data_IF_088451682264
#
_entry.id   IF_088451682264
#
_cell.length_a   1.000
_cell.length_b   1.000
_cell.length_c   1.000
_cell.angle_alpha   90.00
_cell.angle_beta   90.00
_cell.angle_gamma   90.00
#
_symmetry.space_group_name_H-M   'P 1'
#
loop_
_entity.id
_entity.type
_entity.pdbx_description
1 polymer ?
#
# COMPACT_ATOMS: atom_id res chain seq x y z
N UNK A 1 -36.21 17.37 39.34
CA UNK A 1 -36.67 18.78 38.62
C UNK A 1 -35.30 20.16 40.00
N UNK A 2 -34.08 20.02 39.15
CA UNK A 2 -33.14 21.40 39.93
C UNK A 2 -33.55 22.41 39.81
N UNK A 3 -34.17 23.96 39.98
CA UNK A 3 -34.74 24.88 39.50
C UNK A 3 -33.87 25.72 38.98
N UNK A 4 -33.78 26.12 37.69
CA UNK A 4 -33.14 26.89 36.53
C UNK A 4 -32.69 27.91 37.30
N UNK A 5 -33.80 28.50 38.29
CA UNK A 5 -33.63 30.32 38.70
C UNK A 5 -32.56 30.14 39.96
N UNK A 6 -32.16 28.82 40.33
CA UNK A 6 -30.90 28.74 41.64
C UNK A 6 -29.34 29.05 40.83
N UNK A 7 -29.52 28.35 39.43
CA UNK A 7 -28.28 28.12 38.83
C UNK A 7 -27.90 29.63 38.15
N UNK A 8 -29.05 30.03 37.97
CA UNK A 8 -28.55 31.46 37.24
C UNK A 8 -28.51 32.44 38.33
N UNK A 9 -28.64 32.72 39.00
CA UNK A 9 -28.15 33.50 40.21
C UNK A 9 -26.78 33.27 40.81
N UNK A 10 -26.54 32.21 41.01
CA UNK A 10 -25.02 31.69 41.52
C UNK A 10 -24.10 31.93 40.11
N UNK A 11 -24.78 31.71 39.04
CA UNK A 11 -24.11 32.10 38.10
C UNK A 11 -23.71 33.61 37.70
N UNK A 12 -24.82 34.55 37.64
CA UNK A 12 -24.34 36.26 38.15
C UNK A 12 -23.93 36.70 38.99
N UNK A 13 -23.60 35.98 40.33
CA UNK A 13 -22.78 36.20 41.12
C UNK A 13 -21.40 35.93 40.99
N UNK A 14 -21.24 34.80 40.30
CA UNK A 14 -19.82 34.16 39.50
C UNK A 14 -19.68 35.27 38.53
N UNK A 15 -20.38 35.77 37.79
CA UNK A 15 -20.19 36.70 36.87
C UNK A 15 -19.83 38.39 37.25
N UNK A 16 -20.24 38.42 38.32
CA UNK A 16 -19.98 39.88 38.65
C UNK A 16 -18.93 39.89 39.90
N UNK A 17 -18.60 38.95 40.67
CA UNK A 17 -17.32 38.63 40.97
C UNK A 17 -16.04 38.78 40.00
N UNK A 18 -16.08 38.08 39.01
CA UNK A 18 -15.65 37.87 38.41
C UNK A 18 -15.16 39.53 37.34
N UNK A 19 -16.27 40.01 36.60
CA UNK A 19 -16.33 41.82 36.37
C UNK A 19 -15.19 42.78 37.12
N UNK A 20 -14.90 42.65 38.53
CA UNK A 20 -13.74 43.61 39.18
C UNK A 20 -12.52 43.89 39.08
N UNK A 21 -12.38 42.48 38.18
CA UNK A 21 -10.73 42.30 38.25
C UNK A 21 -10.57 42.22 36.77
N UNK A 22 -9.78 42.21 35.91
CA UNK A 22 -10.04 42.60 34.21
C UNK A 22 -8.96 41.48 34.25
N UNK A 23 -8.15 41.26 34.63
CA UNK A 23 -6.86 39.79 34.93
C UNK A 23 -7.91 38.67 35.34
N UNK A 24 -9.00 38.32 35.82
CA UNK A 24 -9.68 37.43 36.19
C UNK A 24 -10.15 36.91 34.94
N UNK A 25 -11.31 37.96 34.35
CA UNK A 25 -11.69 37.84 32.99
C UNK A 25 -11.06 37.36 32.04
N UNK A 26 -9.68 37.87 31.90
CA UNK A 26 -9.26 37.22 30.56
C UNK A 26 -8.26 36.07 30.80
N UNK A 27 -8.14 35.93 32.10
CA UNK A 27 -7.66 34.56 32.06
C UNK A 27 -8.86 33.58 31.92
N UNK A 28 -10.21 33.48 32.35
CA UNK A 28 -11.50 32.47 32.21
C UNK A 28 -11.65 32.48 31.03
N UNK A 29 -11.42 33.85 29.70
CA UNK A 29 -11.94 34.05 28.42
C UNK A 29 -11.25 32.96 27.49
N UNK A 30 -8.99 32.97 28.15
CA UNK A 30 -8.32 31.99 27.60
C UNK A 30 -8.80 30.88 28.08
N UNK A 31 -8.63 30.58 28.82
CA UNK A 31 -9.14 29.21 29.81
C UNK A 31 -10.13 28.56 28.48
N UNK A 32 -11.55 28.89 28.30
CA UNK A 32 -12.52 28.55 28.04
C UNK A 32 -12.35 28.45 26.03
N UNK A 33 -11.89 29.11 25.93
CA UNK A 33 -11.07 29.39 24.54
C UNK A 33 -10.21 27.83 24.08
N UNK A 34 -8.97 27.41 25.23
CA UNK A 34 -8.26 26.35 25.10
C UNK A 34 -9.43 25.56 25.44
N UNK A 35 -10.26 25.22 26.14
CA UNK A 35 -10.98 24.29 26.31
C UNK A 35 -11.81 23.70 25.03
N UNK A 36 -12.00 24.90 24.42
CA UNK A 36 -12.89 23.99 23.00
C UNK A 36 -11.98 23.69 22.36
N UNK A 37 -10.67 24.65 22.05
CA UNK A 37 -9.81 23.66 21.25
C UNK A 37 -9.15 22.45 21.85
N UNK A 38 -9.04 22.28 22.82
CA UNK A 38 -8.94 20.60 23.31
C UNK A 38 -10.04 19.88 23.00
N UNK A 39 -11.25 19.95 23.44
CA UNK A 39 -12.16 19.42 22.79
C UNK A 39 -12.63 19.08 21.43
N UNK A 40 -12.07 19.85 20.77
CA UNK A 40 -11.68 19.88 18.97
C UNK A 40 -10.79 18.86 18.65
N UNK A 41 -9.47 19.25 19.31
CA UNK A 41 -8.21 18.40 18.97
C UNK A 41 -9.15 16.53 19.41
N UNK A 42 -9.38 16.54 20.59
CA UNK A 42 -9.75 15.57 21.13
C UNK A 42 -10.75 14.82 20.71
N UNK A 43 -11.43 15.21 20.08
CA UNK A 43 -12.83 14.61 18.88
C UNK A 43 -11.85 13.80 17.63
N UNK A 44 -11.22 15.22 17.35
CA UNK A 44 -10.43 14.40 16.03
C UNK A 44 -9.33 13.20 16.11
N UNK A 45 -9.07 13.31 17.36
CA UNK A 45 -7.91 12.09 17.55
C UNK A 45 -9.20 10.73 17.87
N UNK A 46 -9.96 11.07 18.25
CA UNK A 46 -10.72 9.42 18.86
C UNK A 46 -11.39 9.70 17.19
N UNK A 47 -11.50 10.00 16.26
CA UNK A 47 -12.44 9.81 15.18
C UNK A 47 -11.36 9.19 14.38
N UNK A 48 -9.67 9.58 14.22
CA UNK A 48 -8.80 9.09 13.81
C UNK A 48 -8.07 7.45 14.61
N UNK A 49 -8.52 7.42 15.86
CA UNK A 49 -8.54 6.48 16.84
C UNK A 49 -9.89 4.88 16.18
N UNK A 50 -10.78 5.56 15.56
CA UNK A 50 -11.82 5.10 15.06
C UNK A 50 -12.01 4.39 13.61
N UNK A 51 -11.22 5.36 12.59
CA UNK A 51 -11.09 5.24 11.46
C UNK A 51 -9.81 5.67 10.77
N UNK A 52 -8.92 4.90 10.97
CA UNK A 52 -7.04 5.14 10.87
C UNK A 52 -6.77 5.36 9.20
N UNK A 53 -6.32 6.82 9.03
CA UNK A 53 -5.92 6.58 7.54
C UNK A 53 -4.81 5.26 7.19
N UNK A 54 -5.09 4.84 6.02
CA UNK A 54 -4.01 4.23 5.58
C UNK A 54 -3.18 4.56 4.92
N UNK A 55 -1.67 4.26 5.56
CA UNK A 55 -0.28 4.80 4.75
C UNK A 55 0.74 3.46 4.46
N UNK A 56 1.21 4.00 3.18
CA UNK A 56 1.84 3.06 2.58
C UNK A 56 3.34 3.19 2.80
N UNK A 57 3.82 2.18 2.89
CA UNK A 57 5.47 2.30 2.76
C UNK A 57 6.20 1.47 2.19
N UNK A 58 7.17 1.70 1.41
CA UNK A 58 7.81 1.12 0.22
C UNK A 58 9.69 0.82 0.57
N UNK A 59 9.90 -0.10 0.82
CA UNK A 59 11.16 -0.29 1.13
C UNK A 59 12.06 -1.41 -0.15
N UNK A 60 13.36 -1.89 0.02
CA UNK A 60 14.54 -2.45 -1.12
C UNK A 60 14.43 -3.57 0.23
N UNK A 61 14.26 -4.50 -0.04
CA UNK A 61 14.74 -5.45 0.43
C UNK A 61 16.01 -6.69 -0.31
N UNK A 62 17.21 -7.35 0.23
CA UNK A 62 17.80 -8.27 -0.36
C UNK A 62 17.52 -9.44 0.03
N UNK A 63 16.74 -10.47 -1.16
CA UNK A 63 16.41 -11.71 -0.80
C UNK A 63 17.73 -12.63 -0.88
N UNK A 64 17.84 -13.45 -0.25
CA UNK A 64 18.96 -14.45 0.02
C UNK A 64 18.23 -15.51 -1.39
N UNK A 65 17.13 -15.86 -1.50
CA UNK A 65 16.59 -16.21 -2.64
C UNK A 65 15.48 -15.64 -3.26
N UNK A 66 15.20 -15.60 -4.28
CA UNK A 66 14.82 -15.78 -5.68
C UNK A 66 13.61 -16.94 -5.88
N UNK A 67 12.22 -16.62 -5.56
CA UNK A 67 11.07 -17.39 -6.91
C UNK A 67 11.04 -16.95 -8.23
N UNK A 68 11.09 -17.39 -9.00
CA UNK A 68 10.54 -17.11 -10.41
C UNK A 68 9.15 -16.90 -10.51
N UNK A 69 8.21 -16.55 -11.65
CA UNK A 69 6.95 -16.53 -11.67
C UNK A 69 6.80 -17.62 -12.45
N UNK A 70 5.25 -17.73 -12.54
CA UNK A 70 4.86 -18.41 -13.17
C UNK A 70 5.10 -17.97 -14.89
N UNK A 71 5.27 -18.80 -15.81
CA UNK A 71 5.04 -18.47 -17.42
C UNK A 71 3.94 -19.42 -18.22
N UNK A 72 3.02 -18.38 -18.86
CA UNK A 72 2.39 -18.88 -19.70
C UNK A 72 2.43 -18.58 -21.33
N UNK A 73 2.73 -19.81 -22.11
CA UNK A 73 2.79 -19.54 -23.59
C UNK A 73 1.77 -20.08 -24.30
N UNK A 74 1.24 -19.38 -25.14
CA UNK A 74 0.25 -19.23 -26.02
C UNK A 74 0.70 -19.08 -27.28
N UNK A 75 -0.05 -19.97 -28.08
CA UNK A 75 0.96 -20.22 -29.71
C UNK A 75 -0.11 -19.14 -30.78
N UNK A 76 0.81 -18.62 -31.67
CA UNK A 76 -0.06 -17.84 -32.56
C UNK A 76 0.44 -18.20 -34.14
N UNK A 77 -0.36 -18.46 -35.09
CA UNK A 77 -1.83 -18.76 -34.91
C UNK A 77 -1.70 -20.14 -33.87
N UNK A 78 -3.28 -20.06 -33.06
CA UNK A 78 -3.27 -20.81 -31.94
C UNK A 78 -3.87 -22.77 -32.74
N UNK A 79 -4.42 -22.52 -34.12
CA UNK A 79 -4.90 -23.77 -34.68
C UNK A 79 -3.97 -24.11 -35.60
N UNK A 80 -3.76 -25.18 -35.90
CA UNK A 80 -4.06 -25.92 -37.27
C UNK A 80 -4.96 -25.66 -38.18
N UNK A 81 -4.41 -24.90 -39.45
CA UNK A 81 -5.02 -24.54 -40.61
C UNK A 81 -5.84 -26.24 -40.98
N UNK A 82 -4.95 -26.84 -41.71
CA UNK A 82 -4.72 -28.34 -42.17
C UNK A 82 -5.77 -28.94 -41.29
N UNK A 83 -5.92 -28.91 -39.90
CA UNK A 83 -6.66 -29.97 -39.42
C UNK A 83 -7.89 -29.30 -39.13
N UNK A 84 -8.67 -28.01 -39.27
CA UNK A 84 -9.29 -26.89 -39.12
C UNK A 84 -10.38 -27.44 -40.29
N UNK A 85 -9.87 -27.38 -41.10
CA UNK A 85 -10.21 -27.92 -42.69
C UNK A 85 -10.69 -29.14 -42.84
N UNK A 86 -9.98 -30.06 -42.15
CA UNK A 86 -10.51 -31.06 -41.97
C UNK A 86 -12.28 -31.37 -41.30
N UNK A 87 -12.06 -30.53 -40.35
CA UNK A 87 -13.41 -30.32 -39.85
C UNK A 87 -14.65 -29.35 -40.42
N UNK A 88 -14.38 -28.94 -41.62
CA UNK A 88 -15.15 -28.02 -42.24
C UNK A 88 -15.15 -26.59 -41.46
N UNK A 89 -14.08 -26.17 -40.76
CA UNK A 89 -13.60 -25.05 -40.34
C UNK A 89 -13.07 -23.74 -41.54
N UNK A 90 -13.24 -22.98 -41.68
CA UNK A 90 -12.78 -21.60 -42.66
C UNK A 90 -12.08 -20.45 -41.92
N UNK A 91 -12.41 -20.44 -40.87
CA UNK A 91 -11.79 -19.47 -39.82
C UNK A 91 -11.94 -20.22 -38.70
N UNK A 92 -11.35 -19.10 -37.67
CA UNK A 92 -11.19 -19.03 -36.11
C UNK A 92 -12.12 -19.60 -35.66
N UNK A 93 -12.37 -21.21 -34.73
CA UNK A 93 -13.27 -21.11 -33.68
C UNK A 93 -14.34 -20.07 -33.28
N UNK A 94 -13.35 -19.22 -32.19
CA UNK A 94 -14.04 -18.07 -31.93
C UNK A 94 -15.39 -17.01 -31.98
N UNK A 95 -15.50 -17.34 -33.56
CA UNK A 95 -16.75 -16.91 -34.46
C UNK A 95 -17.44 -17.95 -34.78
N UNK A 96 -18.96 -17.59 -34.80
CA UNK A 96 -20.07 -18.76 -34.33
C UNK A 96 -20.51 -18.96 -35.66
N UNK A 97 -19.95 -18.36 -37.03
CA UNK A 97 -19.95 -18.95 -38.09
C UNK A 97 -19.07 -20.11 -38.32
N UNK A 98 -18.26 -20.64 -38.05
CA UNK A 98 -17.00 -21.31 -38.15
C UNK A 98 -17.54 -23.03 -37.45
N UNK A 99 -19.06 -22.51 -37.09
CA UNK A 99 -19.79 -24.09 -36.71
C UNK A 99 -20.95 -24.51 -37.85
N UNK A 100 -21.10 -23.56 -38.61
CA UNK A 100 -22.15 -23.42 -39.17
C UNK A 100 -21.94 -25.13 -40.12
N UNK A 101 -20.76 -25.79 -40.66
CA UNK A 101 -20.73 -26.69 -41.31
C UNK A 101 -19.83 -28.03 -40.61
N UNK A 102 -19.74 -27.92 -39.38
CA UNK A 102 -18.96 -28.68 -38.40
C UNK A 102 -19.78 -30.26 -38.30
N UNK A 103 -19.38 -31.45 -38.90
CA UNK A 103 -20.14 -32.18 -38.42
C UNK A 103 -20.29 -32.78 -37.19
N UNK A 104 -21.24 -32.27 -36.46
CA UNK A 104 -21.26 -32.96 -35.09
C UNK A 104 -21.59 -34.65 -34.93
N UNK A 105 -22.12 -35.27 -35.99
CA UNK A 105 -22.76 -36.73 -36.04
C UNK A 105 -21.75 -37.34 -36.29
N UNK A 106 -20.44 -37.28 -36.50
CA UNK A 106 -18.87 -37.49 -36.92
C UNK A 106 -17.90 -37.73 -35.96
N UNK A 107 -18.04 -36.46 -35.59
CA UNK A 107 -16.84 -35.74 -34.79
C UNK A 107 -17.14 -34.23 -33.10
N UNK A 108 -16.48 -34.61 -31.96
CA UNK A 108 -16.67 -33.99 -31.10
C UNK A 108 -15.87 -32.78 -31.22
N UNK A 109 -16.43 -31.95 -30.50
CA UNK A 109 -15.19 -30.37 -29.94
C UNK A 109 -14.05 -30.82 -29.53
N UNK A 110 -14.63 -31.99 -28.42
CA UNK A 110 -13.09 -32.34 -27.43
C UNK A 110 -12.13 -32.77 -28.33
N UNK A 111 -12.49 -33.98 -29.69
CA UNK A 111 -11.49 -34.55 -31.02
C UNK A 111 -11.04 -33.43 -31.81
N UNK A 112 -12.21 -32.16 -31.96
CA UNK A 112 -11.46 -31.07 -32.59
C UNK A 112 -10.44 -30.35 -32.21
N UNK A 113 -10.75 -29.90 -30.53
CA UNK A 113 -9.69 -29.09 -30.10
C UNK A 113 -8.12 -29.55 -29.64
N UNK A 114 -8.42 -31.42 -29.60
CA UNK A 114 -7.52 -32.20 -29.26
C UNK A 114 -6.63 -31.84 -30.79
N UNK A 115 -6.99 -32.47 -31.49
CA UNK A 115 -6.80 -32.40 -33.27
C UNK A 115 -5.75 -31.04 -33.49
N UNK A 116 -6.57 -30.11 -33.29
CA UNK A 116 -6.42 -28.92 -34.16
C UNK A 116 -5.47 -28.08 -33.21
N UNK A 117 -4.88 -28.20 -31.99
CA UNK A 117 -4.28 -27.34 -31.33
C UNK A 117 -2.56 -28.01 -31.22
N UNK A 118 -1.84 -27.72 -30.45
CA UNK A 118 -0.32 -27.84 -30.38
C UNK A 118 0.17 -28.75 -29.34
N UNK A 119 0.63 -30.21 -29.23
CA UNK A 119 0.76 -31.06 -28.23
C UNK A 119 2.22 -29.73 -27.64
N UNK A 120 2.68 -30.75 -26.61
CA UNK A 120 3.54 -30.40 -26.22
C UNK A 120 5.28 -30.71 -26.81
N UNK A 121 5.25 -31.75 -27.49
CA UNK A 121 6.09 -32.18 -28.34
C UNK A 121 6.06 -31.19 -29.53
N UNK A 122 4.91 -30.92 -29.78
CA UNK A 122 5.00 -29.95 -31.18
C UNK A 122 5.48 -28.51 -30.97
N UNK A 123 4.99 -28.09 -29.21
CA UNK A 123 5.40 -26.99 -28.74
C UNK A 123 6.63 -26.80 -28.28
N UNK A 124 7.15 -27.78 -27.71
CA UNK A 124 8.89 -27.21 -27.00
C UNK A 124 10.09 -27.94 -27.31
N UNK A 125 11.30 -27.39 -27.87
CA UNK A 125 12.71 -27.91 -28.21
C UNK A 125 12.65 -28.49 -26.55
N UNK A 126 13.19 -26.94 -25.99
CA UNK A 126 13.55 -27.58 -24.70
C UNK A 126 13.33 -26.43 -23.59
N UNK A 127 12.91 -26.56 -22.43
CA UNK A 127 12.56 -25.96 -21.34
C UNK A 127 13.27 -26.14 -20.35
N UNK A 128 13.78 -25.15 -19.19
CA UNK A 128 14.04 -25.36 -18.00
C UNK A 128 14.83 -24.38 -16.90
N UNK A 129 14.76 -24.38 -15.89
CA UNK A 129 14.85 -23.33 -14.82
C UNK A 129 16.33 -23.84 -14.55
N UNK A 130 17.52 -23.01 -13.96
CA UNK A 130 19.02 -22.99 -13.79
C UNK A 130 19.40 -24.36 -14.10
N UNK A 131 19.20 -24.46 -15.54
CA UNK A 131 19.86 -24.97 -16.82
C UNK A 131 19.49 -27.13 -16.47
N UNK A 132 17.90 -26.79 -15.73
CA UNK A 132 17.23 -28.37 -15.68
C UNK A 132 15.89 -27.99 -16.20
N UNK A 133 15.44 -29.22 -16.74
CA UNK A 133 14.02 -29.18 -17.35
C UNK A 133 13.15 -29.67 -15.83
N UNK A 134 13.65 -31.08 -14.93
CA UNK A 134 12.83 -31.11 -13.47
C UNK A 134 12.87 -30.19 -12.44
N UNK A 135 13.19 -29.09 -12.72
CA UNK A 135 13.32 -27.75 -12.24
C UNK A 135 11.56 -26.86 -12.15
N UNK A 136 10.66 -27.43 -13.40
CA UNK A 136 9.84 -26.49 -14.05
C UNK A 136 8.38 -27.96 -14.42
N UNK A 137 7.80 -27.36 -13.41
CA UNK A 137 6.11 -28.66 -14.04
C UNK A 137 5.61 -27.58 -15.13
N UNK A 138 5.11 -28.79 -16.13
CA UNK A 138 4.54 -27.87 -17.13
C UNK A 138 3.02 -28.42 -17.38
N UNK A 139 1.68 -27.45 -16.64
CA UNK A 139 0.67 -27.58 -16.61
C UNK A 139 -0.57 -26.73 -18.45
N UNK A 140 -0.76 -27.74 -18.42
CA UNK A 140 -1.59 -27.33 -20.28
C UNK A 140 -2.76 -26.93 -19.24
N UNK A 141 -3.12 -25.97 -20.43
CA UNK A 141 -4.87 -25.11 -20.44
C UNK A 141 -5.37 -25.77 -21.93
N UNK A 142 -6.59 -24.98 -22.23
CA UNK A 142 -7.55 -25.14 -23.28
C UNK A 142 -8.19 -24.07 -23.34
N UNK A 143 -7.89 -23.08 -24.36
CA UNK A 143 -8.96 -21.62 -24.07
C UNK A 143 -9.19 -21.69 -25.63
N UNK A 144 -10.65 -20.94 -25.52
CA UNK A 144 -10.97 -20.71 -27.49
C UNK A 144 -10.73 -19.76 -28.44
N UNK A 145 -10.20 -18.57 -27.23
CA UNK A 145 -9.37 -17.91 -28.63
C UNK A 145 -7.83 -18.39 -28.47
N UNK A 146 -7.17 -18.61 -27.25
CA UNK A 146 -5.60 -18.66 -27.65
C UNK A 146 -5.01 -20.28 -27.65
N UNK A 147 -6.77 -21.54 -28.05
CA UNK A 147 -6.18 -22.96 -28.16
C UNK A 147 -5.57 -23.42 -26.93
N UNK A 148 -4.31 -24.28 -27.09
CA UNK A 148 -3.73 -25.15 -26.09
C UNK A 148 -2.93 -24.24 -25.94
N UNK A 149 -2.17 -23.74 -24.32
CA UNK A 149 -1.47 -22.83 -23.94
C UNK A 149 -0.46 -24.25 -22.61
N UNK A 150 0.45 -23.66 -22.46
CA UNK A 150 1.44 -24.14 -21.74
C UNK A 150 1.95 -23.54 -20.50
N UNK A 151 1.92 -23.97 -19.33
CA UNK A 151 2.18 -22.58 -17.98
C UNK A 151 3.09 -23.66 -17.30
N UNK A 152 4.46 -22.57 -17.25
CA UNK A 152 5.64 -23.39 -17.19
C UNK A 152 6.04 -23.04 -15.54
N UNK A 153 5.50 -23.94 -14.38
CA UNK A 153 5.50 -23.27 -13.01
C UNK A 153 7.00 -23.91 -12.33
N UNK A 154 7.16 -22.98 -11.63
CA UNK A 154 8.85 -22.99 -11.24
C UNK A 154 8.66 -24.37 -9.99
N UNK A 155 9.44 -25.01 -9.70
CA UNK A 155 9.67 -26.00 -8.51
C UNK A 155 10.88 -25.81 -7.75
N UNK A 156 11.70 -24.85 -8.06
CA UNK A 156 12.58 -24.42 -7.44
C UNK A 156 13.13 -23.16 -7.01
N UNK A 157 13.51 -22.56 -5.55
CA UNK A 157 14.19 -21.48 -5.90
C UNK A 157 16.05 -20.94 -6.06
N UNK A 158 16.33 -20.31 -6.38
CA UNK A 158 17.60 -19.93 -6.66
C UNK A 158 18.11 -18.95 -6.25
N UNK A 159 19.55 -19.19 -5.80
CA UNK A 159 20.42 -17.76 -5.23
C UNK A 159 21.34 -17.15 -5.92
N UNK A 160 20.85 -17.39 -7.26
CA UNK A 160 21.57 -16.48 -8.17
C UNK A 160 21.17 -16.24 -9.53
N UNK A 161 21.13 -14.48 -9.56
CA UNK A 161 20.66 -13.53 -10.18
C UNK A 161 20.98 -13.22 -11.77
N UNK A 162 21.80 -14.35 -12.25
CA UNK A 162 22.19 -14.09 -13.90
C UNK A 162 21.50 -14.83 -14.47
N UNK A 163 22.10 -14.55 -16.07
CA UNK A 163 21.15 -15.59 -17.20
C UNK A 163 20.82 -16.96 -17.20
N UNK A 164 22.03 -17.87 -16.50
CA UNK A 164 22.13 -19.48 -16.96
C UNK A 164 21.41 -19.81 -15.82
N UNK A 165 21.40 -18.87 -14.65
CA UNK A 165 20.11 -19.00 -13.13
C UNK A 165 18.68 -19.40 -13.30
N UNK A 166 18.69 -18.42 -14.33
CA UNK A 166 17.08 -18.48 -14.85
C UNK A 166 16.26 -19.21 -15.50
N UNK A 167 15.07 -19.11 -16.52
CA UNK A 167 14.73 -19.78 -17.46
C UNK A 167 15.24 -19.73 -18.66
N UNK A 168 15.38 -20.94 -19.48
CA UNK A 168 16.09 -21.01 -20.93
C UNK A 168 14.89 -21.93 -21.32
N UNK A 169 14.23 -21.54 -22.51
CA UNK A 169 13.21 -22.29 -22.95
C UNK A 169 12.99 -21.64 -24.61
N UNK A 170 12.89 -22.86 -24.91
CA UNK A 170 13.03 -23.04 -26.96
C UNK A 170 11.81 -23.44 -27.17
N UNK A 171 11.28 -22.60 -28.09
CA UNK A 171 9.79 -23.29 -28.74
C UNK A 171 9.90 -23.72 -30.19
N UNK A 172 9.01 -24.32 -30.79
CA UNK A 172 8.89 -25.02 -32.10
C UNK A 172 7.88 -24.01 -32.51
N UNK A 173 7.83 -24.07 -33.75
CA UNK A 173 7.14 -23.02 -35.09
C UNK A 173 7.11 -24.61 -36.06
N UNK A 174 5.84 -24.01 -36.72
CA UNK A 174 5.36 -24.63 -38.42
C UNK A 174 6.12 -23.81 -39.28
N UNK A 175 5.34 -22.75 -38.94
CA UNK A 175 5.03 -21.54 -40.08
C UNK A 175 6.50 -21.01 -40.63
N UNK A 176 6.80 -20.82 -41.84
CA UNK A 176 8.04 -19.70 -42.09
C UNK A 176 6.96 -18.49 -42.37
N UNK A 177 8.22 -17.53 -41.77
CA UNK A 177 7.65 -16.15 -42.05
C UNK A 177 7.14 -15.57 -43.46
N UNK A 178 7.67 -16.17 -44.44
CA UNK A 178 7.53 -15.71 -45.68
C UNK A 178 5.91 -15.54 -46.57
N UNK A 179 5.21 -15.46 -45.53
CA UNK A 179 3.62 -15.67 -46.17
C UNK A 179 2.51 -15.17 -45.42
N UNK A 180 3.10 -13.58 -44.30
CA UNK A 180 2.09 -13.56 -43.62
C UNK A 180 1.59 -11.70 -44.45
N UNK A 181 0.61 -11.58 -44.45
CA UNK A 181 0.16 -10.55 -44.91
C UNK A 181 0.19 -9.06 -44.06
N UNK A 182 0.40 -7.90 -44.62
CA UNK A 182 0.09 -7.04 -44.38
C UNK A 182 -1.15 -6.62 -43.34
N UNK A 183 -1.26 -6.63 -41.92
CA UNK A 183 -1.76 -6.27 -40.71
C UNK A 183 -1.89 -7.46 -39.86
N UNK A 184 -2.06 -8.85 -40.48
CA UNK A 184 -2.29 -9.96 -39.88
C UNK A 184 -1.24 -9.78 -38.27
N UNK A 185 -1.35 -10.65 -37.37
CA UNK A 185 -0.52 -11.01 -36.25
C UNK A 185 0.35 -11.78 -36.89
N UNK A 186 1.91 -11.26 -36.57
CA UNK A 186 3.33 -12.35 -37.28
C UNK A 186 3.06 -13.43 -36.46
N UNK A 187 3.46 -14.83 -37.05
CA UNK A 187 3.48 -15.67 -36.07
C UNK A 187 4.25 -16.05 -35.06
N UNK A 188 4.19 -16.13 -33.98
CA UNK A 188 4.81 -16.65 -32.65
C UNK A 188 4.14 -16.96 -31.47
N UNK A 189 4.57 -16.46 -30.12
CA UNK A 189 4.21 -16.47 -29.06
C UNK A 189 3.56 -15.35 -28.08
N UNK A 190 2.39 -15.65 -27.30
CA UNK A 190 1.91 -15.16 -26.63
C UNK A 190 2.55 -14.99 -25.38
N UNK A 191 3.40 -14.19 -24.15
CA UNK A 191 3.93 -14.95 -23.32
C UNK A 191 3.33 -14.20 -22.34
N UNK A 192 2.51 -14.80 -21.04
CA UNK A 192 2.07 -14.22 -20.04
C UNK A 192 2.86 -14.81 -18.35
N UNK A 193 3.70 -13.51 -18.32
CA UNK A 193 4.43 -13.44 -16.50
C UNK A 193 3.43 -13.38 -15.38
N UNK A 194 3.54 -14.56 -15.02
CA UNK A 194 1.88 -14.05 -13.46
C UNK A 194 2.92 -15.07 -12.16
N UNK A 195 2.23 -14.61 -11.09
CA UNK A 195 2.59 -15.20 -9.97
C UNK A 195 2.03 -16.70 -10.48
N UNK A 196 2.54 -17.96 -9.59
CA UNK A 196 2.11 -19.32 -9.37
C UNK A 196 0.43 -19.44 -8.82
N UNK A 197 0.04 -18.50 -8.35
CA UNK A 197 -1.19 -18.54 -7.35
C UNK A 197 -1.97 -18.03 -8.17
N UNK A 198 -1.51 -16.86 -8.77
CA UNK A 198 -2.75 -16.09 -9.49
C UNK A 198 -3.21 -17.23 -10.72
N UNK A 199 -2.79 -17.63 -11.47
CA UNK A 199 -2.55 -18.08 -12.69
C UNK A 199 -3.12 -17.81 -14.07
N UNK A 200 -3.36 -17.98 -15.45
CA UNK A 200 -3.70 -17.54 -16.36
C UNK A 200 -4.75 -17.76 -16.94
N UNK A 201 -5.76 -16.71 -17.56
CA UNK A 201 -7.92 -16.79 -17.91
C UNK A 201 -6.70 -16.15 -19.06
N UNK A 202 -8.14 -16.09 -19.95
CA UNK A 202 -7.75 -15.92 -21.92
C UNK A 202 -8.34 -14.38 -21.11
N UNK A 203 -9.78 -14.50 -20.82
CA UNK A 203 -10.64 -12.99 -20.79
C UNK A 203 -9.76 -12.14 -19.55
N UNK A 204 -9.46 -11.08 -20.59
CA UNK A 204 -8.28 -9.83 -20.03
C UNK A 204 -8.77 -9.31 -18.82
N UNK A 205 -9.81 -8.91 -18.46
CA UNK A 205 -10.69 -8.00 -17.62
C UNK A 205 -10.66 -9.47 -15.94
N UNK A 206 -10.14 -10.46 -16.39
CA UNK A 206 -10.04 -10.85 -14.70
C UNK A 206 -8.56 -11.37 -14.57
N UNK A 207 -7.83 -11.06 -15.74
CA UNK A 207 -6.14 -11.13 -14.86
C UNK A 207 -5.94 -9.28 -14.56
N UNK A 208 -6.11 -9.02 -12.92
CA UNK A 208 -6.16 -7.97 -12.04
C UNK A 208 -5.04 -6.81 -12.57
N UNK A 209 -4.42 -7.32 -13.54
CA UNK A 209 -3.22 -6.51 -13.90
C UNK A 209 -2.36 -6.63 -13.70
N UNK A 210 -1.76 -7.91 -12.81
CA UNK A 210 -1.35 -8.70 -11.89
C UNK A 210 -0.08 -9.52 -12.91
N UNK A 211 -0.71 -9.76 -14.49
CA UNK A 211 0.09 -10.79 -15.54
C UNK A 211 0.53 -10.11 -16.43
N UNK A 212 2.16 -9.87 -16.42
CA UNK A 212 2.49 -9.11 -17.56
C UNK A 212 2.58 -9.62 -18.80
N UNK A 213 2.57 -9.17 -20.31
CA UNK A 213 2.20 -9.33 -21.12
C UNK A 213 3.58 -8.92 -22.47
N UNK A 214 4.18 -9.75 -22.81
CA UNK A 214 4.98 -10.16 -24.01
C UNK A 214 4.77 -10.69 -25.24
N UNK A 215 4.91 -10.08 -26.16
CA UNK A 215 4.61 -11.26 -27.48
C UNK A 215 6.46 -11.55 -28.16
N UNK A 216 6.24 -12.96 -27.97
CA UNK A 216 7.92 -13.33 -29.49
C UNK A 216 7.43 -13.76 -30.27
N UNK A 217 8.18 -13.76 -31.03
CA UNK A 217 8.15 -14.04 -33.06
C UNK A 217 8.68 -15.02 -33.01
N UNK A 218 8.44 -15.98 -34.08
CA UNK A 218 8.78 -16.52 -34.66
C UNK A 218 10.82 -15.93 -35.02
N UNK A 219 11.82 -17.33 -35.08
CA UNK A 219 13.20 -16.31 -35.28
C UNK A 219 13.29 -15.93 -34.39
N UNK A 220 13.14 -15.39 -33.12
CA UNK A 220 13.76 -14.28 -32.11
C UNK A 220 14.49 -15.24 -30.95
N UNK A 221 15.00 -14.40 -30.66
CA UNK A 221 15.83 -14.57 -29.17
C UNK A 221 15.83 -13.55 -28.23
N UNK A 222 14.76 -13.58 -27.31
CA UNK A 222 14.38 -12.25 -26.87
C UNK A 222 14.80 -12.65 -25.13
N UNK A 223 15.76 -11.73 -24.51
CA UNK A 223 16.08 -11.77 -23.32
C UNK A 223 15.53 -10.80 -22.08
N UNK A 224 14.85 -11.60 -21.11
CA UNK A 224 13.94 -10.70 -20.16
C UNK A 224 14.73 -10.13 -18.88
N UNK A 225 14.61 -8.97 -18.37
CA UNK A 225 14.50 -9.00 -17.01
C UNK A 225 14.09 -8.72 -16.27
N UNK A 226 13.96 -9.88 -14.90
CA UNK A 226 12.56 -9.54 -13.94
C UNK A 226 12.94 -8.65 -12.56
N UNK A 227 11.87 -7.80 -12.52
CA UNK A 227 11.84 -7.74 -11.20
C UNK A 227 10.57 -8.08 -10.33
N UNK A 228 10.91 -8.13 -8.93
CA UNK A 228 9.58 -8.35 -8.40
C UNK A 228 8.66 -7.36 -7.23
N UNK A 229 8.09 -7.17 -7.21
CA UNK A 229 7.41 -6.73 -5.87
C UNK A 229 6.08 -7.41 -5.17
N UNK A 230 6.41 -6.97 -3.77
CA UNK A 230 5.62 -7.78 -2.88
C UNK A 230 4.46 -6.50 -2.34
N UNK A 231 3.28 -6.53 -2.34
CA UNK A 231 2.47 -5.83 -1.71
C UNK A 231 1.41 -6.49 -1.17
N UNK A 232 1.56 -6.14 0.37
CA UNK A 232 1.18 -5.94 1.39
C UNK A 232 -0.39 -5.20 2.15
N UNK A 233 -1.31 -5.98 1.75
CA UNK A 233 -2.61 -4.58 1.67
C UNK A 233 -3.58 -5.01 2.65
N UNK A 234 -3.87 -4.06 3.17
CA UNK A 234 -4.79 -3.97 4.54
C UNK A 234 -6.84 -3.82 3.77
N UNK A 235 -7.79 -5.08 4.14
CA UNK A 235 -8.82 -5.39 3.92
C UNK A 235 -9.09 -3.81 4.33
N UNK A 236 -10.25 -3.04 3.58
CA UNK A 236 -10.81 -1.83 4.32
C UNK A 236 -12.24 -1.79 3.61
N UNK A 237 -12.95 -0.71 3.53
CA UNK A 237 -14.21 -0.93 3.17
C UNK A 237 -14.02 -0.11 1.63
N UNK A 238 -12.72 0.18 1.48
CA UNK A 238 -12.77 0.51 0.04
C UNK A 238 -12.40 -0.70 -0.96
N UNK A 239 -11.66 -1.40 -0.09
CA UNK A 239 -10.73 -2.39 -1.04
C UNK A 239 -10.83 -4.15 -0.24
N UNK A 240 -12.05 -4.50 -0.62
CA UNK A 240 -12.36 -5.93 0.35
C UNK A 240 -11.06 -6.95 -0.15
N UNK A 241 -9.94 -7.36 0.31
CA UNK A 241 -9.38 -8.31 -0.02
C UNK A 241 -9.21 -9.46 1.79
N UNK A 242 -8.77 -11.09 0.80
CA UNK A 242 -8.98 -12.01 1.61
C UNK A 242 -7.58 -12.48 1.87
N UNK A 243 -7.19 -12.41 3.34
CA UNK A 243 -6.00 -13.17 3.91
C UNK A 243 -6.09 -14.37 3.31
N UNK A 244 -6.67 -15.36 2.94
CA UNK A 244 -6.43 -16.68 2.58
C UNK A 244 -7.51 -16.80 1.66
N UNK A 245 -6.82 -16.94 0.88
CA UNK A 245 -7.74 -17.93 -0.38
C UNK A 245 -7.06 -19.36 -1.31
N UNK A 246 -7.82 -20.91 -1.30
CA UNK A 246 -7.24 -21.70 -2.24
C UNK A 246 -7.37 -21.51 -3.30
N UNK A 247 -7.72 -20.41 -4.09
CA UNK A 247 -8.48 -20.26 -5.55
C UNK A 247 -7.79 -18.96 -5.64
N UNK A 248 -7.42 -18.26 -6.57
CA UNK A 248 -6.77 -17.37 -7.62
C UNK A 248 -8.68 -15.61 -7.49
N UNK A 249 -8.31 -14.84 -7.45
CA UNK A 249 -9.23 -14.14 -8.15
C UNK A 249 -9.11 -14.63 -9.51
N UNK A 250 -8.64 -14.66 -10.66
CA UNK A 250 -8.43 -14.84 -12.04
C UNK A 250 -9.35 -16.33 -12.13
N UNK A 251 -8.79 -17.40 -11.21
CA UNK A 251 -9.28 -18.44 -11.41
C UNK A 251 -11.18 -19.00 -10.84
N UNK A 252 -11.29 -18.30 -9.70
CA UNK A 252 -12.51 -17.95 -9.46
C UNK A 252 -13.68 -17.18 -10.26
N UNK A 253 -13.10 -16.05 -10.80
CA UNK A 253 -13.53 -15.14 -12.30
C UNK A 253 -13.97 -16.40 -12.84
N UNK A 254 -12.65 -16.61 -13.96
CA UNK A 254 -13.29 -17.73 -14.87
C UNK A 254 -14.79 -18.55 -14.78
N UNK A 255 -14.25 -19.47 -13.45
CA UNK A 255 -15.36 -20.91 -12.94
C UNK A 255 -16.80 -20.48 -12.88
N UNK A 256 -16.33 -19.06 -12.48
CA UNK A 256 -17.93 -18.44 -12.17
C UNK A 256 -18.60 -17.55 -13.52
N UNK A 257 -17.73 -17.04 -14.34
CA UNK A 257 -18.30 -16.91 -15.76
C UNK A 257 -18.60 -18.05 -16.70
N UNK A 258 -18.01 -19.29 -16.72
CA UNK A 258 -18.09 -20.74 -17.13
C UNK A 258 -19.80 -20.70 -16.61
N UNK A 259 -19.62 -20.70 -15.11
CA UNK A 259 -20.90 -21.07 -14.78
C UNK A 259 -22.28 -20.44 -15.77
N UNK A 260 -22.41 -18.94 -15.23
CA UNK A 260 -23.30 -18.03 -16.00
C UNK A 260 -23.14 -18.39 -17.19
N UNK A 261 -22.18 -19.04 -18.39
CA UNK A 261 -22.68 -18.87 -19.77
C UNK A 261 -23.65 -20.86 -19.65
N UNK A 262 -22.88 -21.42 -19.20
CA UNK A 262 -23.29 -22.85 -19.44
C UNK A 262 -24.58 -23.02 -18.55
N UNK A 263 -25.16 -22.25 -17.29
CA UNK A 263 -26.43 -21.81 -16.82
C UNK A 263 -27.31 -21.67 -18.03
N UNK A 264 -27.20 -20.87 -18.70
CA UNK A 264 -28.22 -20.30 -19.83
C UNK A 264 -28.02 -20.91 -21.33
N UNK A 265 -26.67 -21.97 -21.43
CA UNK A 265 -27.08 -22.53 -22.83
C UNK A 265 -27.45 -23.86 -22.36
N UNK A 266 -27.14 -25.10 -20.93
CA UNK A 266 -26.99 -26.14 -20.90
C UNK A 266 -25.76 -27.19 -21.27
N UNK A 267 -24.91 -26.68 -21.97
CA UNK A 267 -24.10 -27.63 -22.25
C UNK A 267 -22.81 -26.84 -22.24
N UNK A 268 -21.29 -27.44 -22.26
CA UNK A 268 -20.13 -26.99 -21.94
C UNK A 268 -19.21 -26.95 -23.37
N UNK A 269 -18.29 -26.12 -23.18
CA UNK A 269 -16.80 -26.42 -24.69
C UNK A 269 -15.60 -27.32 -23.59
N UNK A 270 -14.91 -27.88 -24.55
CA UNK A 270 -13.72 -28.45 -24.38
C UNK A 270 -12.72 -27.28 -23.22
N UNK A 271 -12.64 -25.67 -24.04
CA UNK A 271 -12.18 -24.82 -22.91
C UNK A 271 -12.53 -24.40 -21.62
N UNK A 272 -13.76 -24.67 -21.15
CA UNK A 272 -14.54 -24.63 -19.70
C UNK A 272 -14.21 -25.73 -19.07
N UNK A 273 -12.81 -26.25 -18.43
CA UNK A 273 -12.60 -28.17 -17.55
C UNK A 273 -13.47 -27.31 -16.28
N UNK A 274 -13.83 -28.32 -15.78
CA UNK A 274 -14.35 -28.53 -14.21
C UNK A 274 -15.89 -28.29 -13.95
N UNK A 275 -16.24 -27.57 -15.13
CA UNK A 275 -18.23 -27.46 -14.60
C UNK A 275 -19.20 -29.03 -14.34
N UNK A 276 -18.74 -29.84 -15.06
CA UNK A 276 -19.19 -31.22 -14.56
C UNK A 276 -20.27 -31.07 -15.64
N UNK A 277 -20.65 -30.55 -16.84
CA UNK A 277 -21.98 -30.55 -17.87
C UNK A 277 -21.24 -30.98 -19.07
N UNK A 278 -21.98 -31.82 -20.00
CA UNK A 278 -21.37 -31.84 -21.49
C UNK A 278 -21.12 -31.10 -21.94
N UNK A 279 -20.27 -31.81 -22.82
CA UNK A 279 -19.90 -30.59 -24.71
C UNK A 279 -21.25 -30.22 -25.02
N UNK A 280 -21.59 -28.74 -25.95
CA UNK A 280 -22.48 -29.23 -27.11
C UNK A 280 -22.18 -29.87 -28.07
N UNK A 281 -23.50 -30.47 -28.39
CA UNK A 281 -23.47 -31.55 -29.46
C UNK A 281 -23.83 -31.13 -30.73
N UNK A 282 -24.41 -29.90 -30.88
CA UNK A 282 -24.74 -29.17 -32.56
C UNK A 282 -24.63 -27.47 -32.49
N UNK A 283 -25.05 -26.97 -33.46
CA UNK A 283 -24.36 -26.15 -34.18
C UNK A 283 -24.96 -25.02 -33.73
N UNK A 284 -26.45 -24.96 -32.98
CA UNK A 284 -27.44 -24.12 -32.61
C UNK A 284 -26.41 -23.34 -30.93
N UNK A 285 -26.92 -25.08 -30.40
CA UNK A 285 -25.98 -24.37 -29.02
C UNK A 285 -24.80 -24.03 -28.46
N UNK A 286 -23.76 -24.76 -29.49
CA UNK A 286 -22.12 -24.33 -29.59
C UNK A 286 -22.31 -22.71 -30.08
N UNK A 287 -22.55 -22.42 -30.92
CA UNK A 287 -22.87 -20.91 -31.56
C UNK A 287 -23.75 -20.42 -30.31
N UNK A 288 -24.16 -20.28 -29.76
CA UNK A 288 -24.91 -19.97 -28.59
C UNK A 288 -24.08 -19.51 -27.28
N UNK A 289 -22.93 -20.89 -27.38
CA UNK A 289 -22.57 -21.05 -26.03
C UNK A 289 -21.12 -20.26 -26.40
N UNK A 290 -20.43 -20.05 -27.49
CA UNK A 290 -19.28 -19.14 -27.92
C UNK A 290 -20.12 -17.58 -27.82
N UNK A 291 -21.24 -17.24 -28.08
CA UNK A 291 -21.68 -16.15 -28.65
C UNK A 291 -21.93 -15.93 -26.99
N UNK A 292 -22.38 -16.43 -25.75
CA UNK A 292 -22.44 -15.78 -24.60
C UNK A 292 -21.45 -15.61 -23.83
N UNK A 293 -20.07 -16.60 -24.24
CA UNK A 293 -18.87 -17.10 -23.96
C UNK A 293 -18.58 -15.60 -24.07
N UNK A 294 -18.26 -14.77 -25.10
CA UNK A 294 -17.72 -13.41 -25.55
C UNK A 294 -18.48 -12.30 -25.09
N UNK A 295 -19.81 -12.38 -25.02
CA UNK A 295 -20.52 -11.39 -24.15
C UNK A 295 -20.20 -11.31 -23.41
N UNK A 296 -19.86 -11.72 -22.27
CA UNK A 296 -19.91 -12.37 -20.75
C UNK A 296 -18.04 -11.83 -20.05
N UNK A 297 -17.41 -12.10 -21.62
CA UNK A 297 -15.71 -11.65 -21.13
C UNK A 297 -15.95 -10.39 -19.91
N UNK A 298 -16.42 -9.47 -19.95
CA UNK A 298 -16.41 -8.15 -19.06
C UNK A 298 -16.93 -8.59 -18.08
N UNK A 299 -17.45 -9.33 -17.79
CA UNK A 299 -18.59 -9.51 -16.45
C UNK A 299 -17.28 -8.99 -15.07
N UNK A 300 -17.70 -8.23 -14.38
CA UNK A 300 -17.36 -8.15 -13.28
C UNK A 300 -16.93 -9.26 -12.47
N UNK A 301 -15.72 -9.30 -11.81
CA UNK A 301 -15.68 -10.75 -10.51
C UNK A 301 -16.11 -10.15 -9.40
N UNK A 302 -16.23 -8.91 -9.24
CA UNK A 302 -16.95 -8.86 -7.89
C UNK A 302 -18.04 -8.80 -7.81
N UNK A 303 -18.85 -9.12 -8.93
CA UNK A 303 -20.36 -9.51 -8.80
C UNK A 303 -20.42 -11.25 -8.65
N UNK A 304 -19.26 -12.10 -8.91
CA UNK A 304 -18.83 -13.30 -8.29
C UNK A 304 -18.24 -13.34 -6.97
N UNK A 305 -18.14 -12.45 -6.29
CA UNK A 305 -17.76 -12.28 -4.84
C UNK A 305 -15.58 -13.01 -4.80
N UNK A 306 -15.28 -12.48 -5.72
CA UNK A 306 -13.72 -13.43 -6.10
C UNK A 306 -12.97 -11.90 -6.07
N UNK A 307 -12.57 -11.81 -4.10
CA UNK A 307 -11.57 -10.99 -4.11
C UNK A 307 -10.19 -11.63 -4.42
N UNK A 308 -9.57 -10.34 -4.10
CA UNK A 308 -8.08 -10.17 -4.59
C UNK A 308 -7.13 -10.76 -3.39
N UNK A 309 -6.28 -11.48 -3.05
CA UNK A 309 -5.65 -11.80 -2.18
C UNK A 309 -4.66 -10.50 -1.36
N UNK A 310 -4.56 -10.47 0.20
CA UNK A 310 -4.24 -8.86 0.50
C UNK A 310 -2.58 -9.17 0.34
N UNK A 311 -2.21 -10.17 0.17
CA UNK A 311 -0.94 -10.39 0.17
C UNK A 311 -0.81 -10.69 -1.49
N UNK A 312 -0.15 -10.01 -2.26
CA UNK A 312 0.15 -10.42 -3.81
C UNK A 312 1.87 -9.91 -4.02
N UNK A 313 2.07 -11.18 -4.93
CA UNK A 313 3.86 -10.53 -5.87
C UNK A 313 3.22 -10.14 -7.25
N UNK A 314 3.89 -9.35 -7.83
CA UNK A 314 3.74 -9.02 -8.76
C UNK A 314 5.29 -8.79 -9.65
N UNK A 315 5.14 -9.40 -10.90
CA UNK A 315 6.33 -9.43 -11.63
C UNK A 315 6.46 -8.47 -12.62
N UNK A 316 7.39 -7.68 -12.58
CA UNK A 316 7.39 -6.79 -13.86
C UNK A 316 8.59 -7.35 -14.90
N UNK A 317 8.33 -7.64 -16.06
CA UNK A 317 9.16 -8.27 -17.39
C UNK A 317 9.87 -6.89 -18.25
N UNK A 318 11.11 -6.89 -18.63
CA UNK A 318 11.35 -5.51 -18.94
C UNK A 318 12.51 -6.39 -20.21
N UNK A 319 12.00 -6.25 -21.67
CA UNK A 319 13.06 -6.40 -22.64
C UNK A 319 13.94 -6.23 -22.95
N UNK A 320 15.72 -6.72 -22.56
CA UNK A 320 16.65 -6.18 -22.33
C UNK A 320 17.36 -6.26 -23.73
N UNK A 321 16.66 -7.46 -24.65
CA UNK A 321 17.78 -7.62 -25.86
C UNK A 321 16.42 -8.36 -26.60
N UNK A 322 16.72 -8.10 -27.85
CA UNK A 322 15.62 -9.09 -28.82
C UNK A 322 17.03 -8.76 -29.99
N UNK A 323 17.24 -10.34 -30.60
CA UNK A 323 18.01 -10.65 -31.66
C UNK A 323 17.15 -11.98 -32.50
N UNK A 324 17.72 -11.99 -33.73
CA UNK A 324 17.24 -13.20 -35.13
C UNK A 324 18.16 -13.94 -34.05
N UNK A 325 17.26 -15.30 -34.30
CA UNK A 325 17.52 -16.71 -33.77
C UNK A 325 17.04 -17.71 -35.21
N UNK A 326 18.31 -18.38 -35.59
CA UNK A 326 17.94 -19.15 -36.56
C UNK A 326 18.33 -20.46 -36.31
N UNK A 327 17.73 -21.57 -36.08
CA UNK A 327 17.73 -22.95 -36.53
C UNK A 327 17.35 -23.56 -37.68
N UNK A 328 17.57 -25.08 -37.82
CA UNK A 328 17.31 -25.58 -39.15
C UNK A 328 15.60 -25.67 -39.16
N UNK A 329 15.07 -25.66 -37.74
CA UNK A 329 13.29 -25.40 -37.82
C UNK A 329 12.90 -24.02 -37.26
N UNK A 330 11.66 -23.59 -38.04
CA UNK A 330 11.19 -22.11 -37.54
C UNK A 330 11.10 -22.09 -35.65
N UNK A 331 11.84 -21.27 -35.05
CA UNK A 331 11.54 -21.60 -33.89
C UNK A 331 12.25 -20.20 -32.85
N UNK A 332 11.46 -20.24 -31.94
CA UNK A 332 12.44 -19.16 -30.72
C UNK A 332 12.95 -19.75 -29.85
N UNK A 333 13.96 -18.67 -29.01
CA UNK A 333 14.35 -18.66 -27.70
C UNK A 333 13.73 -17.45 -27.18
N UNK A 334 13.98 -18.13 -25.37
CA UNK A 334 13.68 -17.05 -24.55
C UNK A 334 14.11 -17.05 -23.12
N UNK A 335 15.14 -15.97 -22.79
CA UNK A 335 15.65 -15.81 -21.26
C UNK A 335 15.00 -15.04 -20.35
N UNK A 336 14.38 -15.69 -19.33
CA UNK A 336 13.93 -15.21 -17.89
C UNK A 336 14.52 -15.14 -16.99
N UNK A 337 15.23 -14.03 -16.26
CA UNK A 337 15.98 -13.86 -15.68
C UNK A 337 16.28 -12.90 -14.67
N UNK A 338 16.59 -12.91 -13.49
CA UNK A 338 16.87 -11.66 -12.57
C UNK A 338 18.01 -11.10 -12.86
N UNK A 339 18.25 -10.09 -12.84
CA UNK A 339 19.68 -8.92 -12.72
C UNK A 339 20.18 -8.79 -11.45
N UNK A 340 19.75 -8.73 -10.53
CA UNK A 340 19.48 -8.64 -8.74
C UNK A 340 18.67 -9.42 -8.18
N UNK A 341 19.26 -9.38 -6.76
CA UNK A 341 18.07 -9.77 -5.66
C UNK A 341 17.56 -9.37 -4.85
N UNK A 342 17.36 -7.76 -5.28
CA UNK A 342 16.64 -6.93 -4.51
C UNK A 342 15.07 -7.04 -5.05
N UNK A 343 14.59 -7.00 -3.94
CA UNK A 343 12.76 -7.10 -4.20
C UNK A 343 11.99 -5.99 -3.79
N UNK A 344 11.02 -5.00 -3.96
CA UNK A 344 10.55 -4.00 -3.70
C UNK A 344 9.48 -4.42 -2.52
N UNK A 345 9.25 -4.31 -1.56
CA UNK A 345 8.23 -4.55 -0.38
C UNK A 345 7.41 -2.96 -0.45
N UNK A 346 6.09 -3.49 -0.59
CA UNK A 346 4.92 -2.05 -0.69
C UNK A 346 4.48 -2.96 0.74
N UNK A 347 4.00 -2.17 2.00
CA UNK A 347 3.22 -2.48 3.10
C UNK A 347 1.94 -1.52 3.02
N UNK A 348 1.17 -1.42 2.97
CA UNK A 348 -0.40 -0.91 3.91
C UNK A 348 -0.20 -1.25 5.67
N UNK A 349 -0.04 -0.25 6.29
CA UNK A 349 -0.80 -0.20 7.96
C UNK A 349 -1.43 1.03 7.92
N UNK A 350 -2.35 0.74 9.26
CA UNK A 350 -3.05 2.25 9.65
C UNK A 350 -1.48 2.88 10.11
N UNK A 351 -2.10 4.37 9.66
CA UNK A 351 -0.89 5.65 10.18
C UNK A 351 -0.69 5.69 11.34
N UNK A 352 -2.26 5.63 11.99
CA UNK A 352 -2.55 5.70 13.20
C UNK A 352 -3.14 5.12 14.12
N UNK A 353 -1.95 4.74 15.29
CA UNK A 353 -1.69 3.37 16.24
C UNK A 353 -2.28 4.32 17.79
N UNK A 354 -2.76 3.16 18.94
CA UNK A 354 -2.82 3.85 20.20
C UNK A 354 -1.57 4.73 20.73
N UNK A 355 0.07 3.91 20.22
CA UNK A 355 0.68 5.16 21.10
C UNK A 355 1.03 6.59 20.27
N UNK A 356 0.39 6.59 19.12
CA UNK A 356 0.25 7.94 18.37
C UNK A 356 -0.94 8.74 18.88
N UNK A 357 -1.98 8.19 19.42
CA UNK A 357 -3.11 8.17 20.12
C UNK A 357 -2.73 9.07 21.60
N UNK A 358 -2.14 8.15 22.71
CA UNK A 358 -1.63 8.39 23.72
C UNK A 358 -0.68 9.73 23.54
N UNK A 359 -0.42 9.88 22.92
CA UNK A 359 1.00 10.79 22.40
C UNK A 359 0.27 12.21 22.11
N UNK A 360 -0.90 12.21 21.34
CA UNK A 360 -1.47 13.81 20.71
C UNK A 360 -2.33 13.61 21.94
N UNK A 361 -3.31 12.66 23.00
CA UNK A 361 -4.26 12.98 24.26
C UNK A 361 -3.23 14.24 25.38
N UNK A 362 -1.81 12.86 25.55
CA UNK A 362 -0.82 13.00 26.49
C UNK A 362 -0.26 15.01 25.66
N UNK A 363 -0.20 15.27 25.24
CA UNK A 363 -0.26 16.25 24.13
C UNK A 363 -0.98 17.58 24.63
N UNK A 364 -2.17 17.53 24.26
CA UNK A 364 -3.63 18.11 24.43
C UNK A 364 -3.83 18.60 25.72
N UNK A 365 -3.99 17.36 26.84
CA UNK A 365 -3.90 17.70 28.21
C UNK A 365 -2.79 17.90 28.85
N UNK A 366 -1.52 17.65 28.60
CA UNK A 366 -0.59 18.35 28.91
C UNK A 366 -0.64 20.13 28.90
N UNK A 367 -0.89 20.83 27.76
CA UNK A 367 -1.18 21.97 27.32
C UNK A 367 -2.17 22.66 28.56
N UNK A 368 -3.27 21.64 28.40
CA UNK A 368 -4.29 22.72 29.45
C UNK A 368 -3.52 22.86 31.12
N UNK A 369 -3.00 21.56 31.32
CA UNK A 369 -2.30 21.28 31.95
C UNK A 369 -0.99 22.88 32.63
N UNK A 370 0.03 22.62 31.50
CA UNK A 370 0.80 23.68 31.70
C UNK A 370 -0.15 25.10 31.67
N UNK A 371 -1.34 25.73 30.93
CA UNK A 371 -1.58 26.77 31.15
C UNK A 371 -2.16 27.09 32.65
N UNK A 372 -2.59 25.61 33.38
CA UNK A 372 -3.22 25.78 34.71
C UNK A 372 -2.19 26.34 35.43
N UNK A 373 -0.80 25.32 35.37
CA UNK A 373 0.49 25.68 36.37
C UNK A 373 1.04 27.24 36.13
N UNK A 374 1.05 27.65 34.71
CA UNK A 374 1.08 29.44 34.89
C UNK A 374 0.18 30.16 35.96
N UNK A 375 -1.73 29.52 35.84
CA UNK A 375 -2.36 29.86 36.84
C UNK A 375 -2.05 30.02 38.02
N UNK A 376 -1.33 28.95 38.41
CA UNK A 376 -1.16 28.70 39.98
C UNK A 376 0.38 29.20 39.97
N UNK A 377 1.35 29.40 39.42
CA UNK A 377 2.45 30.14 39.96
C UNK A 377 1.96 32.13 39.71
N UNK A 378 1.24 32.47 38.82
CA UNK A 378 0.67 33.64 39.38
C UNK A 378 -0.08 34.28 40.45
N UNK A 379 -0.72 32.70 40.48
CA UNK A 379 -1.27 32.72 41.91
C UNK A 379 -0.69 32.99 43.21
N UNK A 380 0.60 32.03 43.12
CA UNK A 380 1.44 31.98 43.95
C UNK A 380 2.55 33.54 44.32
N UNK A 381 2.76 34.21 42.76
CA UNK A 381 3.49 35.54 43.11
C UNK A 381 2.64 36.14 43.70
N UNK A 382 1.14 36.49 43.67
CA UNK A 382 0.46 37.39 44.22
C UNK A 382 -0.18 36.93 45.98
N UNK A 383 0.23 35.52 46.43
CA UNK A 383 0.04 35.15 47.62
C UNK A 383 1.82 35.96 48.57
N UNK A 384 2.77 35.55 47.93
CA UNK A 384 4.00 36.15 48.43
C UNK A 384 3.86 37.71 47.99
N UNK A 385 3.34 38.01 47.63
CA UNK A 385 3.18 40.08 47.08
C UNK A 385 2.74 40.37 48.52
N UNK A 386 1.23 39.89 48.53
CA UNK A 386 0.41 40.20 49.68
C UNK A 386 1.26 39.71 51.20
N UNK A 387 2.06 38.29 51.41
CA UNK A 387 2.56 38.65 52.75
C UNK A 387 3.73 39.40 52.53
N UNK A 388 4.59 39.58 51.96
CA UNK A 388 6.03 40.87 51.99
C UNK A 388 5.13 42.55 52.30
N UNK A 389 4.35 42.31 51.47
CA UNK A 389 3.43 43.66 51.33
C UNK A 389 2.57 44.01 53.33
N UNK A 390 2.00 42.77 53.44
CA UNK A 390 1.72 43.03 54.77
C UNK A 390 2.89 42.53 55.71
N UNK A 391 3.99 41.91 55.51
CA UNK A 391 5.54 42.04 56.38
C UNK A 391 6.02 43.41 56.70
N UNK A 392 5.90 44.17 55.93
CA UNK A 392 6.39 45.49 55.55
C UNK A 392 5.10 46.65 56.21
N UNK A 393 4.37 46.36 56.33
CA UNK A 393 3.09 47.35 56.49
C UNK A 393 3.14 46.58 57.98
N UNK A 394 3.39 45.73 58.50
CA UNK A 394 3.57 45.07 60.33
C UNK A 394 4.65 46.08 61.10
N UNK A 395 6.06 45.93 60.15
CA UNK A 395 7.34 46.57 60.19
C UNK A 395 7.12 48.64 60.10
N UNK A 396 6.34 48.50 59.50
CA UNK A 396 5.98 49.99 59.05
C UNK A 396 5.32 50.32 60.34
N UNK A 397 4.04 49.57 60.83
CA UNK A 397 3.35 50.54 61.92
C UNK A 397 4.25 49.77 63.21
N UNK A 398 5.39 49.46 63.63
CA UNK A 398 6.17 48.89 64.57
C UNK A 398 7.05 50.03 64.39
N UNK A 399 7.80 50.32 63.61
CA UNK A 399 8.61 51.32 63.93
C UNK A 399 7.52 53.46 63.91
N UNK A 400 6.55 53.15 63.61
CA UNK A 400 5.93 54.31 64.00
C UNK A 400 5.05 54.37 65.43
N UNK A 401 4.98 53.35 66.01
CA UNK A 401 4.37 53.18 67.67
C UNK A 401 6.15 53.72 67.80
N UNK A 402 7.25 52.90 67.60
CA UNK A 402 8.53 53.32 68.12
C UNK A 402 8.53 54.83 68.03
N UNK A 403 8.40 55.20 67.10
CA UNK A 403 8.51 56.63 67.08
C UNK A 403 7.63 57.88 67.85
N UNK A 404 6.41 57.39 67.74
CA UNK A 404 5.38 57.91 69.14
C UNK A 404 5.79 57.79 70.28
N UNK A 405 6.38 56.76 70.76
CA UNK A 405 6.93 56.92 72.25
C UNK A 405 8.33 57.86 72.32
N UNK A 406 9.18 58.16 71.22
CA UNK A 406 10.20 58.82 71.32
C UNK A 406 9.82 59.68 71.51
N UNK A 407 8.52 60.17 70.29
CA UNK A 407 8.44 61.61 70.88
C UNK A 407 7.60 62.47 72.11
N UNK A 408 6.95 61.35 73.13
CA UNK A 408 6.44 62.38 73.77
C UNK A 408 7.33 61.92 75.21
N UNK A 409 8.68 61.34 75.07
CA UNK A 409 10.11 62.07 75.90
C UNK A 409 10.64 62.97 75.76
N UNK A 410 10.36 63.58 74.37
CA UNK A 410 11.05 64.98 74.03
C UNK A 410 10.66 66.44 74.27
N UNK A 411 9.29 66.28 74.73
CA UNK A 411 8.83 66.92 75.32
C UNK A 411 8.50 67.41 76.68
N UNK A 412 9.81 66.88 77.30
CA UNK A 412 9.76 66.67 78.80
C UNK A 412 10.99 67.48 79.32
N UNK A 413 12.09 67.39 78.29
CA UNK A 413 13.80 67.16 78.68
C UNK A 413 14.16 68.23 77.44
N UNK A 414 13.95 69.84 77.63
CA UNK A 414 14.50 70.71 76.89
C UNK A 414 14.59 71.78 78.53
N UNK A 415 15.59 71.54 79.14
CA UNK A 415 16.43 72.52 79.79
C UNK A 415 17.35 71.69 80.79
N UNK A 416 19.22 72.38 80.71
CA UNK A 416 20.10 72.30 80.68
C UNK A 416 20.89 71.44 80.05
N UNK A 417 21.47 72.38 79.12
CA UNK A 417 23.31 72.40 79.38
C UNK A 417 24.48 71.19 79.23
N UNK A 418 25.74 71.47 78.26
CA UNK A 418 26.47 72.39 77.46
C UNK A 418 27.41 71.49 77.22
N UNK A 419 28.82 71.77 76.50
CA UNK A 419 29.92 71.10 75.62
C UNK A 419 29.96 69.89 75.41
N UNK A 420 30.95 69.65 74.49
CA UNK A 420 32.40 69.48 74.04
C UNK A 420 32.80 68.87 73.47
N UNK A 421 33.23 69.70 72.41
CA UNK A 421 34.24 68.65 70.82
C UNK A 421 35.36 67.57 71.78
N UNK A 422 36.62 66.99 70.74
CA UNK A 422 36.52 66.96 68.93
C UNK A 422 36.95 65.97 68.63
N UNK A 423 37.18 65.38 66.61
CA UNK A 423 37.59 65.37 65.87
C UNK A 423 38.43 64.31 66.11
N UNK A 424 38.14 63.63 64.64
CA UNK A 424 39.29 63.16 63.53
C UNK A 424 38.70 62.39 62.18
N UNK A 425 38.41 62.89 61.06
CA UNK A 425 39.32 62.59 59.57
C UNK A 425 39.56 61.24 59.52
N UNK A 426 39.71 61.24 57.99
CA UNK A 426 39.65 61.87 57.12
C UNK A 426 38.82 60.50 55.72
N UNK A 427 38.81 60.70 54.82
CA UNK A 427 39.06 60.99 52.94
C UNK A 427 40.51 60.06 52.72
N UNK A 428 40.29 59.62 51.25
CA UNK A 428 39.47 59.10 49.94
C UNK A 428 40.18 58.29 49.00
N UNK A 429 39.57 58.07 48.01
CA UNK A 429 39.37 57.34 46.62
C UNK A 429 40.86 57.31 46.14
N UNK A 430 41.57 56.39 45.35
CA UNK A 430 41.67 55.83 43.52
C UNK A 430 42.63 54.87 43.56
N UNK A 431 42.22 54.34 42.14
CA UNK A 431 42.65 53.27 41.26
C UNK A 431 44.10 53.01 41.36
N UNK A 432 44.58 52.07 41.09
CA UNK A 432 45.04 51.51 39.56
C UNK A 432 46.25 50.57 39.99
N UNK A 433 46.14 49.03 39.72
CA UNK A 433 47.40 48.66 38.75
C UNK A 433 46.92 47.80 37.55
N UNK A 434 48.17 47.17 36.91
CA UNK A 434 47.79 46.50 35.51
C UNK A 434 48.08 45.25 35.71
N UNK A 435 47.91 44.33 34.40
CA UNK A 435 48.42 42.93 34.50
C UNK A 435 48.08 41.92 33.54
N UNK A 436 48.30 41.83 32.47
CA UNK A 436 48.39 40.86 31.38
C UNK A 436 49.64 39.86 31.53
N UNK A 437 49.75 38.94 30.99
CA UNK A 437 49.00 37.51 29.96
C UNK A 437 49.29 36.05 30.50
N UNK A 438 48.74 35.75 29.10
CA UNK A 438 48.93 34.52 28.64
C UNK A 438 48.06 33.64 27.73
N UNK A 439 49.10 33.09 26.99
CA UNK A 439 48.23 32.43 25.77
C UNK A 439 48.04 31.02 26.15
N UNK A 440 46.99 30.23 25.30
CA UNK A 440 46.89 29.07 24.86
C UNK A 440 45.67 28.98 23.58
N UNK A 441 45.50 28.41 22.76
CA UNK A 441 45.47 27.53 21.68
C UNK A 441 44.45 26.22 22.14
N UNK A 442 43.25 25.97 20.99
CA UNK A 442 42.60 25.83 20.53
C UNK A 442 42.99 23.72 20.76
N UNK A 443 42.13 22.79 20.65
CA UNK A 443 41.13 22.67 19.73
C UNK A 443 39.92 21.88 20.10
N UNK A 444 38.43 22.15 19.65
CA UNK A 444 38.15 21.40 18.31
C UNK A 444 36.88 21.46 18.06
#
# INVERSE_FOLDING_TARGET
MISVAKVRHKLWYLLHALCHDPKRLVRGIVLFICSIVVMYQLTDCFKKLCNPPISTHSRFDLNDTMLYPAITFCREPAYKADVMAKYNLAIHPKYTSSFDRFPFNESSLEQLFNEATYNHSEFFIQHGLNGEPKNVEVVESLHLDMGRCYTLNPLTKTKHSWKEAGYSIMLRHDTNISHVSVGDMPPGWHVFIHDETEGFAENRMQSSGRVEYLYLEVNEEMEIRLSTQHFYMLASYENECVEFSSISSTRCGEICHWKAVVDSVGCSGPWMPGIGVPDCIDAESTKTLIKLYRQLEDLDGTQCGCFQPCTTTIYTASVMNRKPFRISVPAAQIWVYYTSKMVTIVEEFHGYDFNQFVSDLGGSLGFLLGLSVLGLIGLLEKIVELVFIRRLLAEKRKKQAEKEVVSNDAAESKAVEQNTNPCQQSDDVTLSDKGAPAEAVLPQ
#
